data_IF_992163479857
#
_entry.id   IF_992163479857
#
_cell.length_a   1.000
_cell.length_b   1.000
_cell.length_c   1.000
_cell.angle_alpha   90.00
_cell.angle_beta   90.00
_cell.angle_gamma   90.00
#
_symmetry.space_group_name_H-M   'P 1'
#
loop_
_entity.id
_entity.type
_entity.pdbx_description
1 polymer ?
#
# COMPACT_ATOMS: atom_id res chain seq x y z
N UNK A 1 7.84 12.15 -9.54
CA UNK A 1 8.19 11.33 -11.08
C UNK A 1 6.63 11.42 -11.51
N UNK A 2 7.06 11.29 -12.90
CA UNK A 2 6.08 11.58 -13.84
C UNK A 2 5.09 10.68 -14.26
N UNK A 3 3.70 10.92 -14.54
CA UNK A 3 2.76 9.18 -14.80
C UNK A 3 3.51 8.46 -16.11
N UNK A 4 4.06 9.04 -16.36
CA UNK A 4 4.45 8.12 -18.09
C UNK A 4 5.15 7.49 -17.64
N UNK A 5 6.58 7.82 -17.00
CA UNK A 5 7.93 6.95 -16.27
C UNK A 5 7.07 6.24 -15.09
N UNK A 6 6.15 6.52 -14.31
CA UNK A 6 5.72 5.17 -13.50
C UNK A 6 4.93 4.55 -14.40
N UNK A 7 4.21 4.51 -15.53
CA UNK A 7 3.52 3.55 -16.40
C UNK A 7 4.84 2.54 -16.82
N UNK A 8 5.50 2.67 -17.81
CA UNK A 8 6.80 2.06 -18.03
C UNK A 8 7.50 1.28 -16.91
N UNK A 9 8.00 2.05 -15.61
CA UNK A 9 8.58 1.41 -15.01
C UNK A 9 7.43 0.08 -14.29
N UNK A 10 6.23 0.10 -14.22
CA UNK A 10 5.35 -0.47 -14.09
C UNK A 10 5.06 -1.58 -14.51
N UNK A 11 4.96 -1.43 -15.64
CA UNK A 11 4.82 -2.68 -17.20
C UNK A 11 5.81 -3.26 -17.34
N UNK A 12 7.48 -2.87 -17.04
CA UNK A 12 7.88 -3.71 -17.34
C UNK A 12 8.53 -4.62 -15.87
N UNK A 13 8.23 -4.47 -14.71
CA UNK A 13 8.43 -4.78 -13.46
C UNK A 13 7.09 -6.13 -13.46
N UNK A 14 5.68 -5.49 -13.56
CA UNK A 14 4.83 -5.92 -13.66
C UNK A 14 4.13 -7.18 -14.46
N UNK A 15 5.00 -7.00 -15.76
CA UNK A 15 4.74 -8.40 -16.83
C UNK A 15 4.35 -9.86 -16.75
N UNK A 16 4.63 -10.08 -15.31
CA UNK A 16 4.65 -11.83 -15.23
C UNK A 16 3.90 -12.01 -13.61
N UNK A 17 3.09 -11.01 -13.50
CA UNK A 17 2.20 -10.75 -12.90
C UNK A 17 0.57 -11.50 -13.37
N UNK A 18 0.46 -12.48 -12.57
CA UNK A 18 -0.56 -13.56 -12.87
C UNK A 18 -1.80 -12.74 -11.94
N UNK A 19 -2.36 -11.53 -12.13
CA UNK A 19 -3.52 -10.80 -10.68
C UNK A 19 -3.69 -9.76 -11.64
N UNK A 20 -4.86 -8.71 -11.31
CA UNK A 20 -4.97 -7.78 -11.75
C UNK A 20 -3.85 -6.78 -10.77
N UNK A 21 -3.30 -5.74 -10.74
CA UNK A 21 -2.52 -5.19 -10.20
C UNK A 21 -2.88 -3.57 -9.93
N UNK A 22 -2.87 -2.85 -9.01
CA UNK A 22 -3.52 -2.24 -8.50
C UNK A 22 -2.56 -0.68 -7.70
N UNK A 23 -2.04 0.34 -8.17
CA UNK A 23 -0.91 1.28 -7.49
C UNK A 23 -1.66 2.33 -7.52
N UNK A 24 -1.33 4.00 -6.36
CA UNK A 24 -2.30 4.40 -6.21
C UNK A 24 -1.38 5.76 -7.24
N UNK A 25 -2.71 6.55 -7.78
CA UNK A 25 -2.14 7.63 -8.33
C UNK A 25 -1.47 9.10 -8.09
N UNK A 26 -2.19 8.57 -7.01
CA UNK A 26 -1.28 9.82 -6.09
C UNK A 26 -0.20 9.38 -5.43
N UNK A 27 1.29 9.71 -5.31
CA UNK A 27 2.38 9.41 -4.71
C UNK A 27 2.84 10.63 -3.92
N UNK A 28 2.86 10.71 -2.80
CA UNK A 28 3.66 12.36 -2.13
C UNK A 28 4.45 12.63 -2.72
N UNK A 29 5.18 13.88 -3.07
CA UNK A 29 6.56 14.56 -4.11
C UNK A 29 7.73 13.96 -3.40
N UNK A 30 8.61 13.49 -4.04
CA UNK A 30 10.08 13.38 -3.62
C UNK A 30 9.76 11.45 -3.48
N UNK A 31 9.16 10.86 -3.75
CA UNK A 31 9.25 9.59 -3.45
C UNK A 31 9.03 8.89 -4.78
N UNK A 32 10.23 8.16 -4.91
CA UNK A 32 10.24 6.80 -6.44
C UNK A 32 10.52 5.65 -5.84
N UNK A 33 9.56 4.95 -6.88
CA UNK A 33 9.83 3.60 -6.83
C UNK A 33 11.27 2.65 -7.05
N UNK A 34 11.88 2.31 -5.52
CA UNK A 34 12.68 2.13 -5.27
C UNK A 34 12.99 0.26 -5.29
N UNK A 35 12.03 -0.68 -5.29
CA UNK A 35 11.92 -2.01 -5.62
C UNK A 35 10.02 -2.73 -5.85
N UNK A 36 10.30 -3.49 -6.72
CA UNK A 36 8.46 -4.31 -6.76
C UNK A 36 9.50 -5.78 -6.76
N UNK A 37 8.42 -6.23 -6.12
CA UNK A 37 8.77 -7.73 -5.87
C UNK A 37 7.11 -8.36 -5.98
N UNK A 38 7.36 -9.76 -7.09
CA UNK A 38 6.26 -10.06 -7.64
C UNK A 38 5.58 -11.71 -7.07
N UNK A 39 5.15 -12.05 -6.30
CA UNK A 39 5.15 -13.45 -6.03
C UNK A 39 4.32 -13.98 -6.16
N UNK A 40 3.44 -15.12 -5.58
CA UNK A 40 2.20 -16.00 -6.09
C UNK A 40 1.14 -15.18 -4.85
N UNK A 41 0.26 -14.81 -5.64
CA UNK A 41 -1.00 -14.13 -4.65
C UNK A 41 -0.17 -12.46 -3.68
N UNK A 42 0.76 -12.42 -4.14
CA UNK A 42 1.21 -11.27 -3.51
C UNK A 42 2.16 -10.14 -3.95
N UNK A 43 1.94 -8.53 -4.06
CA UNK A 43 2.77 -7.65 -4.78
C UNK A 43 3.05 -6.74 -3.78
N UNK A 44 4.81 -6.42 -4.19
CA UNK A 44 4.90 -5.29 -3.00
C UNK A 44 5.80 -4.42 -3.93
N UNK A 45 5.45 -2.96 -3.39
CA UNK A 45 5.84 -1.85 -3.46
C UNK A 45 6.84 -1.63 -3.07
N UNK A 46 7.81 -0.89 -2.88
CA UNK A 46 8.52 -0.27 -2.23
C UNK A 46 9.46 1.89 -2.81
N UNK A 47 8.80 2.23 -2.18
CA UNK A 47 8.90 3.81 -2.37
C UNK A 47 9.36 4.56 -1.41
N UNK A 48 11.08 4.70 -1.75
CA UNK A 48 11.88 5.70 -1.10
C UNK A 48 11.77 7.40 -1.15
N UNK A 49 12.11 8.35 -0.36
CA UNK A 49 12.58 9.50 -0.38
C UNK A 49 13.24 9.81 1.01
N UNK A 50 14.79 9.89 0.66
CA UNK A 50 15.71 9.89 1.68
C UNK A 50 15.67 8.75 3.04
N UNK A 51 15.12 9.08 4.12
CA UNK A 51 15.22 8.35 5.14
C UNK A 51 13.52 7.59 5.26
N UNK A 52 13.04 8.44 4.79
CA UNK A 52 11.36 8.41 4.39
C UNK A 52 11.05 6.68 3.43
N UNK A 53 10.07 6.02 3.42
CA UNK A 53 9.51 4.99 2.95
C UNK A 53 8.21 4.51 2.87
N UNK A 54 7.56 4.16 1.71
CA UNK A 54 6.16 3.85 1.98
C UNK A 54 6.33 2.26 1.16
N UNK A 55 5.75 1.46 1.71
CA UNK A 55 5.39 -0.20 1.08
C UNK A 55 4.23 -0.18 1.08
N UNK A 56 4.30 -0.82 0.10
CA UNK A 56 2.43 -0.84 -0.64
C UNK A 56 2.39 -2.53 -0.86
N UNK A 57 1.27 -2.95 -0.56
CA UNK A 57 1.56 -4.51 -0.51
C UNK A 57 -0.25 -4.86 -1.17
N UNK A 58 -0.01 -5.59 -1.91
CA UNK A 58 -1.54 -6.05 -2.69
C UNK A 58 -1.37 -7.63 -2.33
N UNK A 59 -2.45 -7.99 -1.48
CA UNK A 59 -2.63 -9.39 -0.96
C UNK A 59 -3.70 -10.00 -1.39
N UNK A 60 -4.09 -11.54 -1.49
CA UNK A 60 -5.52 -12.16 -1.71
C UNK A 60 -6.06 -11.87 -0.35
N UNK A 61 -7.08 -11.96 -0.14
CA UNK A 61 -8.22 -11.46 0.96
C UNK A 61 -7.48 -12.85 2.01
N UNK A 62 -7.78 -13.98 1.81
CA UNK A 62 -7.60 -15.16 3.21
C UNK A 62 -6.53 -15.01 3.64
N UNK A 63 -5.32 -14.39 3.21
CA UNK A 63 -3.90 -13.97 4.37
C UNK A 63 -4.25 -12.74 5.56
N UNK A 64 -5.07 -12.22 5.53
CA UNK A 64 -5.21 -11.21 5.99
C UNK A 64 -6.03 -10.50 7.62
N UNK A 65 -6.26 -11.94 8.37
CA UNK A 65 -6.78 -11.91 9.44
C UNK A 65 -5.08 -12.02 10.56
N UNK A 66 -4.17 -13.32 9.65
CA UNK A 66 -2.88 -13.26 10.14
C UNK A 66 -2.26 -11.67 10.26
N UNK A 67 -1.99 -11.55 9.10
CA UNK A 67 -1.28 -9.99 8.64
C UNK A 67 -1.99 -8.67 9.78
N UNK A 68 -3.60 -8.96 9.96
CA UNK A 68 -3.91 -7.65 10.79
C UNK A 68 -3.62 -8.16 12.32
N UNK A 69 -3.13 -9.42 12.49
CA UNK A 69 -3.36 -9.35 14.08
C UNK A 69 -1.80 -9.31 14.36
N UNK A 70 -0.63 -9.52 13.99
CA UNK A 70 0.10 -9.31 14.00
C UNK A 70 0.65 -8.09 14.59
N UNK A 71 -0.02 -6.88 13.33
CA UNK A 71 0.09 -5.43 12.99
C UNK A 71 -0.26 -4.43 14.36
N UNK A 72 -1.36 -5.34 14.74
CA UNK A 72 -2.33 -4.97 15.23
C UNK A 72 -1.65 -4.95 17.16
N UNK A 73 -1.03 -5.93 17.47
CA UNK A 73 -0.60 -6.61 18.93
C UNK A 73 0.13 -5.40 19.50
N UNK A 74 -0.17 -4.67 20.76
CA UNK A 74 0.81 -3.27 20.83
C UNK A 74 1.01 -3.03 20.25
N UNK A 75 -0.53 -2.16 19.38
CA UNK A 75 -0.66 -0.96 18.40
C UNK A 75 -0.14 0.48 19.69
N UNK A 76 -0.18 1.47 19.33
CA UNK A 76 -0.04 2.72 20.10
C UNK A 76 -1.36 3.23 19.65
N UNK A 77 -2.18 3.55 18.05
CA UNK A 77 -3.21 3.52 17.75
C UNK A 77 -4.04 2.40 17.46
N UNK A 78 -4.88 2.20 17.27
CA UNK A 78 -5.62 1.48 16.07
C UNK A 78 -7.28 2.19 16.28
N UNK A 79 -7.39 2.45 14.81
CA UNK A 79 -8.80 3.18 14.61
C UNK A 79 -8.91 2.29 13.04
N UNK A 80 -10.67 1.96 13.28
CA UNK A 80 -11.80 1.99 12.19
C UNK A 80 -11.88 3.32 11.51
N UNK A 81 -11.44 3.51 10.07
CA UNK A 81 -11.60 4.72 9.02
C UNK A 81 -11.96 4.06 8.08
N UNK A 82 -12.46 4.60 7.27
CA UNK A 82 -13.13 4.74 5.99
C UNK A 82 -12.03 5.29 4.52
N UNK A 83 -12.21 4.37 3.48
CA UNK A 83 -11.36 4.51 2.37
C UNK A 83 -12.48 4.50 1.28
N UNK A 84 -12.47 5.67 0.77
CA UNK A 84 -13.69 5.41 -0.78
C UNK A 84 -15.30 4.42 -0.05
N UNK A 85 -15.41 4.94 1.01
CA UNK A 85 -16.91 5.23 1.79
C UNK A 85 -16.53 3.19 2.53
N UNK A 86 -15.54 2.40 2.27
CA UNK A 86 -15.27 1.09 2.78
C UNK A 86 -14.60 1.09 4.51
N UNK A 87 -14.76 0.38 4.77
CA UNK A 87 -14.39 0.17 6.33
C UNK A 87 -12.89 -0.13 5.98
N UNK A 88 -11.61 0.89 6.67
CA UNK A 88 -10.80 0.38 6.70
C UNK A 88 -9.49 0.57 7.93
N UNK A 89 -8.66 -0.39 8.21
CA UNK A 89 -8.25 0.07 9.66
C UNK A 89 -6.57 1.07 9.84
N UNK A 90 -6.57 1.89 10.21
CA UNK A 90 -5.14 2.60 10.74
C UNK A 90 -4.63 2.13 11.87
N UNK A 91 -3.40 1.76 11.40
CA UNK A 91 -2.29 1.21 13.13
C UNK A 91 -1.46 2.30 13.37
N UNK A 92 -0.82 2.48 14.55
CA UNK A 92 0.38 3.42 14.69
C UNK A 92 1.14 2.78 15.47
N UNK A 93 1.96 1.95 15.56
CA UNK A 93 3.13 1.18 16.31
C UNK A 93 5.10 1.54 15.99
N UNK A 94 5.39 2.00 16.56
CA UNK A 94 6.65 2.55 17.38
C UNK A 94 6.98 3.23 15.83
N UNK A 95 6.22 4.32 16.02
CA UNK A 95 6.61 5.54 14.78
C UNK A 95 6.26 5.03 13.35
N UNK A 96 5.76 3.90 13.04
CA UNK A 96 5.32 3.08 11.48
C UNK A 96 3.65 3.36 12.01
N UNK A 97 3.20 3.55 10.81
CA UNK A 97 1.42 3.27 10.64
C UNK A 97 1.56 2.08 9.34
N UNK A 98 0.67 1.80 9.19
CA UNK A 98 0.06 0.76 8.92
C UNK A 98 -1.83 1.18 8.34
N UNK A 99 -2.16 1.14 6.98
CA UNK A 99 -3.31 1.32 6.48
C UNK A 99 -3.37 -0.20 5.82
N UNK A 100 -4.82 -0.56 6.31
CA UNK A 100 -5.35 -1.66 5.89
C UNK A 100 -6.87 -1.50 5.23
N UNK A 101 -6.86 -1.59 3.40
CA UNK A 101 -8.22 -1.66 3.25
C UNK A 101 -8.25 -2.86 1.95
N UNK A 102 -9.43 -2.47 1.74
CA UNK A 102 -10.03 -4.10 0.83
C UNK A 102 -10.54 -3.66 -0.68
N UNK A 103 -10.69 -4.50 -1.60
CA UNK A 103 -11.34 -4.17 -2.46
C UNK A 103 -11.85 -5.88 -3.39
N UNK A 104 -12.42 -5.78 -3.51
CA UNK A 104 -13.46 -7.18 -4.33
C UNK A 104 -12.45 -8.42 -3.20
N UNK A 105 -11.62 -8.95 -3.71
CA UNK A 105 -11.02 -10.73 -3.27
C UNK A 105 -9.31 -10.07 -2.81
N UNK A 106 -9.15 -9.29 -2.75
CA UNK A 106 -8.01 -8.73 -2.50
C UNK A 106 -7.98 -7.35 -1.06
N UNK A 107 -7.30 -7.75 -0.35
CA UNK A 107 -6.49 -6.54 0.91
C UNK A 107 -4.97 -5.81 0.56
N UNK A 108 -5.34 -4.80 1.08
CA UNK A 108 -3.82 -4.01 0.78
C UNK A 108 -3.31 -3.53 1.75
N UNK A 109 -2.24 -3.04 1.90
CA UNK A 109 -1.39 -2.74 3.35
C UNK A 109 -0.52 -1.62 2.85
N UNK A 110 -0.65 -0.16 3.49
CA UNK A 110 0.25 0.85 3.00
C UNK A 110 1.09 0.70 4.33
N UNK A 111 2.34 0.95 4.44
CA UNK A 111 3.23 0.94 5.81
C UNK A 111 4.59 2.13 5.60
N UNK A 112 4.26 2.90 6.32
CA UNK A 112 5.39 4.47 6.37
C UNK A 112 5.61 4.82 7.65
N UNK A 113 7.09 5.70 7.19
CA UNK A 113 7.49 6.00 8.99
C UNK A 113 7.19 7.55 9.34
N UNK A 114 6.29 8.35 7.98
CA UNK A 114 6.79 9.74 8.43
C UNK A 114 5.74 10.53 7.67
N UNK A 115 4.61 9.65 7.20
CA UNK A 115 3.51 10.83 6.59
C UNK A 115 2.41 10.88 7.67
N UNK A 116 1.58 11.58 7.65
CA UNK A 116 0.41 12.27 8.78
C UNK A 116 -1.00 11.36 8.04
N UNK A 117 -1.73 10.72 9.12
CA UNK A 117 -2.94 9.52 8.44
C UNK A 117 -3.44 10.44 7.14
N UNK A 118 -4.09 11.58 7.33
CA UNK A 118 -4.64 11.69 6.34
C UNK A 118 -3.94 11.76 4.63
N UNK A 119 -2.59 11.72 4.45
CA UNK A 119 -1.78 11.62 3.22
C UNK A 119 -1.76 9.87 2.93
N UNK A 120 -1.80 9.22 3.99
CA UNK A 120 -2.05 8.04 3.70
C UNK A 120 -3.24 7.33 3.56
N UNK A 121 -4.34 8.25 4.11
CA UNK A 121 -5.46 7.85 3.20
C UNK A 121 -5.44 8.37 1.88
N UNK A 122 -5.30 9.65 1.54
CA UNK A 122 -5.29 10.10 0.35
C UNK A 122 -4.53 9.23 -0.92
N UNK A 123 -3.53 8.40 -0.81
CA UNK A 123 -2.82 7.57 -1.12
C UNK A 123 -4.04 6.47 -1.86
N UNK A 124 -4.68 5.71 -0.43
CA UNK A 124 -5.45 5.17 -0.41
C UNK A 124 -6.44 5.17 -1.29
N UNK A 125 -7.33 6.37 -1.03
CA UNK A 125 -8.10 6.15 -1.84
C UNK A 125 -7.75 6.29 -3.68
N UNK A 126 -6.73 6.52 -4.24
CA UNK A 126 -6.43 6.78 -5.32
C UNK A 126 -5.79 5.71 -5.83
N UNK A 127 -6.15 4.53 -5.43
CA UNK A 127 -5.49 3.43 -6.25
C UNK A 127 -6.39 2.57 -7.49
N UNK A 128 -5.95 2.65 -8.75
CA UNK A 128 -6.39 2.26 -9.98
C UNK A 128 -6.10 1.43 -10.02
N UNK A 129 -6.38 0.20 -11.25
CA UNK A 129 -5.68 -0.39 -12.29
C UNK A 129 -4.70 -0.63 -12.86
N UNK A 130 -3.10 -1.05 -12.76
CA UNK A 130 -2.51 -0.63 -13.70
C UNK A 130 -2.02 -1.74 -14.67
N UNK A 131 -2.28 -3.30 -14.48
CA UNK A 131 -1.95 -3.83 -15.43
C UNK A 131 -2.88 -5.24 -15.27
#
# INVERSE_FOLDING_TARGET
MTEQVREELLADRLEDADMPVYFPKYVPEGYSIADIEVSNKKIKFELHNNDSYILIYQNILNSYNAKFQLDSENADIEEEIQVNGEKAYYILKNGESSLFFFDNNNYYVIINNSLPKKEIIRIAESFEMVV
#
